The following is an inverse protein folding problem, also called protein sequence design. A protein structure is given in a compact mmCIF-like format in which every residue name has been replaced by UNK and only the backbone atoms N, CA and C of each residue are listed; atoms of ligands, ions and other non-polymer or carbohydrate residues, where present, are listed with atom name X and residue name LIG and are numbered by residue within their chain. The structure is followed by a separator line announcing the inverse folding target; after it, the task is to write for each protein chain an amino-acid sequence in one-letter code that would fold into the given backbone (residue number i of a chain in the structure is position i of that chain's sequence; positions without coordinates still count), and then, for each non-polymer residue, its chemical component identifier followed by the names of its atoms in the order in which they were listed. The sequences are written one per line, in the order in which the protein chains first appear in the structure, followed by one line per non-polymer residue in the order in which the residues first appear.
data_IF_565421320937
#
_entry.id   IF_565421320937
#
_cell.length_a   1.000
_cell.length_b   1.000
_cell.length_c   1.000
_cell.angle_alpha   90.00
_cell.angle_beta   90.00
_cell.angle_gamma   90.00
#
_symmetry.space_group_name_H-M   'P 1'
#
loop_
_entity.id
_entity.type
_entity.pdbx_description
1 polymer ?
#
# COMPACT_ATOMS: atom_id res chain seq x y z
N UNK A 1 0.58 5.87 6.03
CA UNK A 1 -0.08 4.50 6.19
C UNK A 1 -0.01 3.98 7.72
N UNK A 2 -0.19 3.04 8.43
CA UNK A 2 -0.12 2.43 9.48
C UNK A 2 1.03 2.44 9.87
N UNK A 3 1.14 3.02 11.22
CA UNK A 3 2.26 2.45 12.35
C UNK A 3 2.28 1.57 12.79
N UNK A 4 3.09 0.38 13.39
CA UNK A 4 2.99 -0.97 13.83
C UNK A 4 2.84 -0.35 15.52
N UNK A 5 2.76 0.80 15.53
CA UNK A 5 2.15 1.32 17.42
C UNK A 5 1.05 0.91 17.77
N UNK A 6 0.11 0.83 17.08
CA UNK A 6 -0.94 0.47 17.85
C UNK A 6 -2.16 1.40 17.66
N UNK A 7 -1.81 2.33 17.06
CA UNK A 7 -2.52 3.68 17.08
C UNK A 7 -3.31 3.60 15.72
N UNK A 8 -4.52 3.85 15.64
CA UNK A 8 -5.70 4.12 14.25
C UNK A 8 -5.24 5.10 13.54
N UNK A 9 -4.44 5.55 12.78
CA UNK A 9 -4.72 6.53 11.84
C UNK A 9 -5.35 7.05 11.02
N UNK A 10 -6.28 8.00 10.86
CA UNK A 10 -7.05 8.59 9.99
C UNK A 10 -5.77 8.71 8.65
N UNK A 11 -5.77 8.71 7.56
CA UNK A 11 -5.09 8.67 5.85
C UNK A 11 -6.38 9.51 5.26
N UNK A 12 -6.47 10.83 4.97
CA UNK A 12 -6.81 11.19 3.49
C UNK A 12 -5.82 11.74 2.66
N UNK A 13 -5.59 11.43 1.76
CA UNK A 13 -4.85 12.02 0.28
C UNK A 13 -5.55 12.09 -0.74
N UNK A 14 -5.19 13.48 -1.81
CA UNK A 14 -5.78 13.36 -3.28
C UNK A 14 -4.58 13.67 -3.94
N UNK A 15 -4.84 12.63 -4.90
CA UNK A 15 -4.40 12.26 -6.09
C UNK A 15 -5.00 13.26 -7.52
N UNK A 16 -4.23 14.07 -7.73
CA UNK A 16 -4.14 14.95 -9.14
C UNK A 16 -3.98 14.12 -10.37
N UNK A 17 -5.08 14.20 -10.95
CA UNK A 17 -5.12 13.93 -12.22
C UNK A 17 -5.45 14.41 -13.66
N UNK A 18 -4.22 14.39 -14.89
CA UNK A 18 -5.08 14.43 -15.99
C UNK A 18 -5.92 13.88 -17.10
N UNK A 19 -6.32 14.49 -17.79
CA UNK A 19 -6.86 13.38 -18.91
C UNK A 19 -6.21 12.52 -19.45
N UNK A 20 -5.29 12.34 -19.43
CA UNK A 20 -4.45 11.09 -19.92
C UNK A 20 -4.62 9.79 -18.62
N UNK A 21 -4.64 10.09 -17.69
CA UNK A 21 -4.53 9.25 -16.36
C UNK A 21 -5.99 8.62 -15.91
N UNK A 22 -7.35 9.41 -15.90
CA UNK A 22 -8.51 9.08 -15.94
C UNK A 22 -8.80 8.04 -16.09
N UNK A 23 -8.61 7.39 -17.27
CA UNK A 23 -9.08 6.28 -18.31
C UNK A 23 -8.45 5.22 -16.91
N UNK A 24 -7.40 4.95 -16.99
CA UNK A 24 -6.76 3.95 -15.89
C UNK A 24 -7.20 4.20 -14.19
N UNK A 25 -7.60 5.15 -13.76
CA UNK A 25 -8.03 5.39 -12.65
C UNK A 25 -9.66 4.61 -12.64
N UNK A 26 -10.40 4.84 -13.76
CA UNK A 26 -11.61 4.54 -14.07
C UNK A 26 -11.49 3.07 -13.67
N UNK A 27 -10.73 2.18 -14.97
CA UNK A 27 -10.70 0.84 -14.90
C UNK A 27 -10.15 0.35 -13.34
N UNK A 28 -9.04 0.93 -12.97
CA UNK A 28 -9.02 0.35 -11.67
C UNK A 28 -9.78 1.05 -10.34
N UNK A 29 -10.79 1.45 -10.64
CA UNK A 29 -11.90 1.88 -9.53
C UNK A 29 -13.00 0.90 -9.18
N UNK A 30 -13.75 0.64 -10.83
CA UNK A 30 -14.64 0.14 -11.52
C UNK A 30 -14.41 -1.06 -11.55
N UNK A 31 -13.00 -1.70 -11.32
CA UNK A 31 -12.97 -3.10 -11.79
C UNK A 31 -12.77 -3.62 -13.31
N UNK A 32 -12.81 -2.82 -14.32
CA UNK A 32 -12.81 -2.98 -15.39
C UNK A 32 -11.96 -3.64 -16.09
N UNK A 33 -10.39 -3.73 -15.62
CA UNK A 33 -9.59 -4.46 -15.67
C UNK A 33 -10.03 -5.83 -16.59
N UNK A 34 -9.08 -6.69 -17.21
CA UNK A 34 -8.94 -7.95 -17.34
C UNK A 34 -7.73 -8.71 -16.64
N UNK A 35 -6.23 -7.68 -16.19
CA UNK A 35 -5.68 -8.15 -14.87
C UNK A 35 -5.03 -7.06 -14.42
N UNK A 36 -4.70 -7.16 -12.95
CA UNK A 36 -4.48 -6.07 -12.13
C UNK A 36 -2.89 -6.43 -11.48
N UNK A 37 -1.98 -5.29 -11.69
CA UNK A 37 -1.00 -5.80 -10.97
C UNK A 37 -0.68 -5.97 -9.57
N UNK A 38 -1.72 -5.49 -9.19
CA UNK A 38 -2.20 -5.48 -7.75
C UNK A 38 -1.93 -7.13 -7.50
N UNK A 39 -1.26 -7.84 -6.99
CA UNK A 39 -2.07 -9.14 -6.89
C UNK A 39 -2.60 -9.49 -5.59
N UNK A 40 -2.89 -8.21 -4.77
CA UNK A 40 -3.96 -8.31 -3.39
C UNK A 40 -5.40 -8.40 -3.58
N UNK A 41 -5.78 -8.06 -5.02
CA UNK A 41 -7.29 -8.04 -5.51
C UNK A 41 -7.50 -9.69 -5.41
N UNK A 42 -8.39 -9.69 -5.18
CA UNK A 42 -9.45 -11.03 -5.25
C UNK A 42 -10.51 -10.83 -6.06
N UNK A 43 -10.41 -11.63 -7.12
CA UNK A 43 -11.87 -11.10 -8.14
C UNK A 43 -12.77 -11.43 -7.55
N UNK A 44 -12.92 -13.05 -7.02
CA UNK A 44 -14.30 -13.71 -6.11
C UNK A 44 -15.21 -12.30 -5.41
N UNK A 45 -14.11 -11.53 -4.52
CA UNK A 45 -14.48 -10.24 -3.41
C UNK A 45 -14.88 -9.16 -4.32
N UNK A 46 -14.99 -9.25 -5.42
CA UNK A 46 -15.00 -7.80 -5.94
C UNK A 46 -16.41 -7.25 -5.95
N UNK A 47 -17.37 -8.36 -5.58
CA UNK A 47 -19.21 -8.44 -5.15
C UNK A 47 -18.72 -7.10 -4.08
N UNK A 48 -18.18 -7.43 -2.95
CA UNK A 48 -18.09 -6.78 -1.86
C UNK A 48 -17.62 -5.02 -1.81
N UNK A 49 -17.29 -4.72 -3.19
CA UNK A 49 -17.22 -3.29 -3.00
C UNK A 49 -18.31 -2.28 -3.31
N UNK A 50 -18.33 -1.30 -2.32
CA UNK A 50 -19.31 -1.18 -1.88
C UNK A 50 -19.53 0.88 -2.49
N UNK A 51 -20.57 1.07 -3.65
CA UNK A 51 -20.91 2.24 -4.20
C UNK A 51 -21.75 3.01 -3.60
N UNK A 52 -20.74 3.77 -2.50
CA UNK A 52 -21.82 4.99 -2.73
C UNK A 52 -22.03 5.96 -3.11
N UNK A 53 -21.25 6.47 -4.59
CA UNK A 53 -21.93 7.16 -5.41
C UNK A 53 -21.48 5.90 -6.50
N UNK A 54 -22.28 5.38 -7.51
CA UNK A 54 -22.07 4.66 -8.70
C UNK A 54 -22.17 6.03 -9.67
N UNK A 55 -20.71 5.87 -10.60
CA UNK A 55 -20.91 6.56 -12.40
C UNK A 55 -21.69 6.39 -12.26
N UNK A 56 -22.95 7.87 -13.49
CA UNK A 56 -23.69 7.51 -14.29
C UNK A 56 -23.27 7.00 -16.22
N UNK A 57 -21.94 7.50 -16.20
CA UNK A 57 -21.04 6.85 -17.25
C UNK A 57 -19.65 6.74 -17.00
N UNK A 58 -18.63 6.84 -18.21
CA UNK A 58 -17.47 6.99 -18.10
C UNK A 58 -17.19 8.35 -17.11
N UNK A 59 -16.06 8.60 -16.70
CA UNK A 59 -16.13 9.57 -15.99
C UNK A 59 -15.33 11.23 -17.05
N UNK A 60 -14.92 10.70 -17.86
CA UNK A 60 -14.74 12.35 -19.45
C UNK A 60 -15.84 12.42 -19.60
N UNK A 61 -16.89 11.20 -20.17
CA UNK A 61 -18.04 11.45 -20.41
C UNK A 61 -18.92 12.16 -19.30
N UNK A 62 -18.69 12.10 -18.25
CA UNK A 62 -19.60 13.03 -17.27
C UNK A 62 -18.89 14.25 -17.10
N UNK A 63 -17.67 14.62 -17.05
CA UNK A 63 -16.75 15.65 -17.34
C UNK A 63 -17.62 16.42 -18.39
N UNK A 64 -17.55 15.84 -19.56
CA UNK A 64 -17.87 16.48 -20.63
C UNK A 64 -19.54 16.90 -20.29
N UNK A 65 -20.76 16.02 -20.20
CA UNK A 65 -21.93 16.40 -19.48
C UNK A 65 -22.18 17.24 -18.34
N UNK A 66 -21.41 17.44 -17.89
CA UNK A 66 -21.28 18.35 -16.72
C UNK A 66 -20.96 19.76 -17.16
N UNK A 67 -20.21 19.90 -18.61
CA UNK A 67 -19.40 21.16 -19.19
C UNK A 67 -20.25 21.74 -19.78
N UNK A 68 -21.25 20.71 -20.71
CA UNK A 68 -22.24 20.61 -22.05
C UNK A 68 -23.37 21.78 -21.58
N UNK A 69 -23.60 20.79 -20.07
CA UNK A 69 -24.75 21.45 -18.89
C UNK A 69 -24.65 22.65 -18.10
N UNK A 70 -23.33 23.45 -18.56
CA UNK A 70 -23.13 24.40 -17.67
C UNK A 70 -22.66 24.55 -16.54
N UNK A 71 -23.17 22.98 -15.69
CA UNK A 71 -22.79 23.02 -14.17
C UNK A 71 -21.63 23.17 -13.80
N UNK A 72 -20.13 22.76 -14.77
CA UNK A 72 -19.13 23.83 -15.03
C UNK A 72 -18.14 24.10 -15.66
N UNK A 73 -17.36 25.11 -15.69
CA UNK A 73 -16.53 26.06 -16.77
C UNK A 73 -14.90 25.41 -16.36
N UNK A 74 -14.85 25.23 -18.15
CA UNK A 74 -13.21 25.19 -18.32
C UNK A 74 -12.80 26.21 -19.08
N UNK A 75 -13.61 27.13 -18.34
CA UNK A 75 -12.65 28.64 -19.33
C UNK A 75 -11.69 29.22 -18.55
N UNK A 76 -10.85 29.44 -19.00
CA UNK A 76 -9.46 29.43 -18.71
C UNK A 76 -8.28 27.89 -18.46
N UNK A 77 -9.08 26.99 -18.80
CA UNK A 77 -8.39 25.98 -17.98
C UNK A 77 -7.01 25.84 -19.13
N UNK A 78 -6.11 25.05 -18.89
CA UNK A 78 -5.24 24.53 -19.81
C UNK A 78 -5.35 23.41 -20.84
N UNK A 79 -5.36 23.11 -21.47
CA UNK A 79 -5.19 21.70 -21.99
C UNK A 79 -4.42 20.49 -21.01
N UNK A 80 -3.51 20.77 -20.73
CA UNK A 80 -2.95 19.77 -19.94
C UNK A 80 -3.07 20.06 -18.29
N UNK A 81 -4.10 20.61 -17.67
CA UNK A 81 -4.53 20.80 -16.65
C UNK A 81 -4.65 19.43 -15.81
N UNK A 82 -4.77 19.85 -14.72
CA UNK A 82 -5.10 18.25 -14.01
C UNK A 82 -7.05 19.07 -13.47
N UNK A 83 -7.73 18.15 -14.28
CA UNK A 83 -9.16 18.29 -14.16
C UNK A 83 -9.79 17.31 -13.37
N UNK A 84 -9.05 16.28 -12.79
CA UNK A 84 -9.39 15.17 -11.80
C UNK A 84 -8.99 15.49 -10.66
N UNK A 85 -9.80 14.99 -9.91
CA UNK A 85 -8.74 14.40 -8.17
C UNK A 85 -9.39 13.44 -7.78
N UNK A 86 -8.59 12.57 -7.03
CA UNK A 86 -9.18 11.20 -6.16
C UNK A 86 -8.62 11.54 -5.26
N UNK A 87 -10.07 11.21 -4.02
CA UNK A 87 -9.54 11.03 -2.54
C UNK A 87 -9.43 9.94 -2.00
N UNK A 88 -8.56 9.42 -1.74
CA UNK A 88 -8.42 8.07 -1.12
C UNK A 88 -8.28 8.21 0.47
N UNK A 89 -9.28 7.81 1.68
CA UNK A 89 -9.51 7.74 2.55
C UNK A 89 -9.08 6.12 3.01
N UNK A 90 -8.77 6.35 3.91
CA UNK A 90 -8.01 4.96 4.75
C UNK A 90 -7.70 4.91 5.75
N UNK A 91 -7.73 3.46 6.60
CA UNK A 91 -7.23 3.28 8.31
C UNK A 91 -6.68 1.87 8.07
N UNK A 92 -5.81 1.97 9.18
CA UNK A 92 -5.25 0.47 9.23
C UNK A 92 -6.30 -0.77 9.09
N UNK A 93 -5.79 -1.93 8.76
CA UNK A 93 -7.10 -3.28 8.32
C UNK A 93 -6.99 -3.90 10.05
N UNK A 94 -6.33 -3.84 10.76
CA UNK A 94 -6.65 -3.83 11.89
C UNK A 94 -7.63 -2.85 12.65
N UNK A 95 -7.73 -1.73 12.24
CA UNK A 95 -9.21 -0.90 13.42
C UNK A 95 -10.15 -1.79 12.72
N UNK A 96 -10.80 -1.98 11.38
CA UNK A 96 -11.97 -2.67 11.14
C UNK A 96 -12.18 -4.08 11.37
N UNK A 97 -11.15 -4.78 11.50
CA UNK A 97 -10.85 -6.10 11.76
C UNK A 97 -11.53 -6.42 13.43
N UNK A 98 -10.62 -5.03 14.36
CA UNK A 98 -11.03 -5.01 15.90
C UNK A 98 -12.69 -4.55 15.81
N UNK A 99 -13.59 -3.95 14.60
CA UNK A 99 -14.53 -3.39 14.94
C UNK A 99 -15.74 -3.97 14.20
N UNK A 100 -15.33 -5.11 13.97
CA UNK A 100 -16.44 -6.29 13.16
C UNK A 100 -16.43 -6.41 12.00
N UNK A 101 -15.58 -5.43 11.48
CA UNK A 101 -14.73 -6.22 9.97
C UNK A 101 -15.59 -5.40 9.25
N UNK A 102 -16.24 -6.18 8.07
CA UNK A 102 -16.55 -5.27 6.96
C UNK A 102 -17.97 -4.81 6.95
N UNK A 103 -18.35 -4.80 8.03
CA UNK A 103 -20.07 -3.92 8.03
C UNK A 103 -19.53 -2.50 8.81
N UNK A 104 -18.36 -2.76 9.77
CA UNK A 104 -18.84 -1.33 9.88
C UNK A 104 -17.51 -0.55 9.66
N UNK A 105 -16.41 -1.26 8.75
CA UNK A 105 -16.14 -0.74 7.63
C UNK A 105 -17.06 -0.12 6.46
N UNK A 106 -18.20 -0.56 6.07
CA UNK A 106 -19.39 -0.11 5.32
C UNK A 106 -19.83 1.06 5.48
N UNK A 107 -20.21 1.05 7.06
CA UNK A 107 -20.83 2.23 7.45
C UNK A 107 -19.70 3.36 7.71
N UNK A 108 -18.96 3.30 8.46
CA UNK A 108 -17.23 4.00 8.43
C UNK A 108 -17.10 4.97 7.02
N UNK A 109 -16.95 4.10 5.78
CA UNK A 109 -16.93 4.62 4.55
C UNK A 109 -18.30 5.33 4.28
N UNK A 110 -19.29 4.71 4.66
CA UNK A 110 -20.58 5.77 4.31
C UNK A 110 -20.87 6.89 5.07
N UNK A 111 -20.04 7.39 6.38
CA UNK A 111 -19.67 8.66 6.71
C UNK A 111 -19.10 9.24 6.49
N UNK A 112 -17.45 8.62 5.97
CA UNK A 112 -16.53 8.94 5.30
C UNK A 112 -16.61 9.47 3.94
N UNK A 113 -17.90 9.07 3.52
CA UNK A 113 -18.45 9.80 2.04
C UNK A 113 -19.13 11.62 2.21
N UNK A 114 -19.90 10.84 3.07
CA UNK A 114 -20.50 12.72 3.88
C UNK A 114 -19.52 13.60 3.83
N UNK A 115 -18.35 13.23 4.47
CA UNK A 115 -17.50 13.85 4.82
C UNK A 115 -16.27 14.48 3.41
N UNK A 116 -16.47 13.88 2.51
CA UNK A 116 -16.02 13.80 1.23
C UNK A 116 -16.57 14.71 0.23
N UNK A 117 -18.11 14.90 0.72
CA UNK A 117 -18.87 15.67 -0.23
C UNK A 117 -18.74 17.08 0.39
N UNK A 118 -18.34 17.25 2.41
CA UNK A 118 -18.64 18.66 2.12
C UNK A 118 -16.89 19.02 2.17
N UNK A 119 -15.98 18.02 2.08
CA UNK A 119 -14.45 18.19 1.61
C UNK A 119 -14.33 18.88 0.01
N UNK A 120 -15.16 18.35 -0.80
CA UNK A 120 -15.38 18.79 -2.07
C UNK A 120 -16.44 19.75 -2.36
N UNK A 121 -17.07 20.05 -1.49
CA UNK A 121 -18.27 21.68 -1.53
C UNK A 121 -19.21 20.86 -2.32
N UNK A 122 -19.88 20.03 -2.32
CA UNK A 122 -21.05 19.71 -3.16
C UNK A 122 -20.69 18.20 -3.71
N UNK A 123 -22.13 17.34 -3.89
CA UNK A 123 -21.73 15.81 -4.51
C UNK A 123 -22.40 15.94 -5.84
N UNK A 124 -22.57 17.20 -6.29
CA UNK A 124 -22.60 16.80 -7.79
C UNK A 124 -21.47 16.92 -8.26
N UNK A 125 -19.85 17.34 -7.33
CA UNK A 125 -18.74 17.42 -8.37
C UNK A 125 -18.27 15.83 -7.70
N UNK A 126 -18.76 15.34 -7.20
CA UNK A 126 -18.46 13.66 -7.22
C UNK A 126 -18.93 12.93 -8.76
N UNK A 127 -17.88 12.50 -8.81
CA UNK A 127 -18.50 11.45 -10.13
C UNK A 127 -18.56 10.02 -9.47
N UNK A 128 -17.76 9.79 -8.97
CA UNK A 128 -17.72 7.72 -8.15
C UNK A 128 -17.08 8.34 -6.70
N UNK A 129 -17.79 7.04 -6.02
CA UNK A 129 -16.99 7.22 -4.81
C UNK A 129 -17.66 5.42 -4.27
N UNK A 130 -16.37 4.99 -4.14
CA UNK A 130 -16.04 3.11 -4.08
C UNK A 130 -15.32 2.64 -3.11
N UNK A 131 -15.64 2.17 -2.13
CA UNK A 131 -15.10 0.96 -1.11
C UNK A 131 -14.78 -0.32 -1.85
N UNK A 132 -13.31 -0.06 -1.93
CA UNK A 132 -13.01 -1.21 -2.30
C UNK A 132 -12.54 -2.35 -0.81
N UNK A 133 -13.07 -3.83 -1.04
CA UNK A 133 -13.00 -4.70 -0.09
C UNK A 133 -12.46 -5.74 -0.24
N UNK A 134 -12.25 -6.11 -1.21
CA UNK A 134 -11.29 -7.12 -2.64
C UNK A 134 -10.39 -7.35 -2.29
N UNK A 135 -9.63 -6.31 -1.68
CA UNK A 135 -7.90 -6.38 -1.68
C UNK A 135 -7.75 -6.94 0.04
N UNK A 136 -6.88 -8.18 -0.29
CA UNK A 136 -6.24 -9.14 1.15
C UNK A 136 -4.97 -8.20 1.64
N UNK A 137 -4.80 -8.01 2.42
CA UNK A 137 -3.85 -8.05 3.79
C UNK A 137 -3.10 -9.08 3.95
N UNK A 138 -2.22 -9.29 3.35
CA UNK A 138 -1.13 -10.76 3.21
C UNK A 138 -0.35 -10.43 4.49
N UNK A 139 0.51 -9.72 4.59
CA UNK A 139 0.83 -9.55 6.05
C UNK A 139 0.00 -9.61 7.28
N UNK A 140 -1.56 -9.13 7.94
CA UNK A 140 -1.77 -9.54 8.79
C UNK A 140 -3.07 -10.95 8.32
N UNK A 141 -3.25 -11.39 7.60
CA UNK A 141 -3.30 -12.26 7.40
C UNK A 141 -2.67 -13.40 7.53
N UNK A 142 -1.50 -13.53 6.99
CA UNK A 142 -0.48 -14.57 7.76
C UNK A 142 -0.01 -14.69 8.98
N UNK A 143 0.01 -13.41 9.53
CA UNK A 143 0.36 -13.31 11.06
C UNK A 143 -1.10 -13.72 11.65
N UNK A 144 -1.79 -13.66 11.40
CA UNK A 144 -3.25 -14.46 12.17
C UNK A 144 -3.80 -15.67 11.29
N UNK A 145 -3.43 -16.45 10.78
CA UNK A 145 -3.93 -17.21 9.92
C UNK A 145 -5.46 -17.76 9.22
N UNK A 146 -5.65 -16.47 8.91
CA UNK A 146 -7.06 -16.04 8.40
C UNK A 146 -6.84 -15.18 7.63
N UNK A 147 -7.87 -14.76 6.83
CA UNK A 147 -8.18 -13.96 5.96
C UNK A 147 -8.49 -12.90 6.23
N UNK A 148 -7.86 -11.68 6.04
CA UNK A 148 -8.22 -9.98 6.48
C UNK A 148 -7.75 -9.38 5.10
N UNK A 149 -9.56 -8.65 5.23
CA UNK A 149 -8.58 -7.62 3.78
C UNK A 149 -8.57 -6.41 4.26
N UNK A 150 -7.97 -5.46 3.56
CA UNK A 150 -7.88 -4.03 3.79
C UNK A 150 -9.44 -3.06 2.79
N UNK A 151 -9.98 -2.49 3.62
CA UNK A 151 -10.83 -1.39 3.35
C UNK A 151 -10.42 -0.25 3.03
N UNK A 152 -10.65 0.36 2.17
CA UNK A 152 -10.77 1.80 1.62
C UNK A 152 -11.25 2.46 0.58
N UNK A 153 -11.32 3.81 0.42
CA UNK A 153 -12.77 4.41 -0.44
C UNK A 153 -11.74 5.22 -1.35
N UNK A 154 -12.05 5.25 -2.43
CA UNK A 154 -11.81 5.84 -3.67
C UNK A 154 -12.91 7.17 -3.50
N UNK A 155 -12.82 8.50 -4.07
CA UNK A 155 -13.46 9.05 -4.21
C UNK A 155 -13.05 10.21 -5.31
N UNK A 156 -13.82 10.27 -6.84
CA UNK A 156 -12.79 10.51 -7.95
C UNK A 156 -14.03 11.90 -7.93
N UNK A 157 -13.57 13.01 -8.16
CA UNK A 157 -14.08 14.22 -8.38
C UNK A 157 -13.56 15.20 -9.17
N UNK A 158 -14.32 16.11 -9.13
CA UNK A 158 -14.01 17.27 -9.99
C UNK A 158 -13.75 18.95 -9.39
N UNK A 159 -12.54 19.31 -9.45
CA UNK A 159 -12.11 20.01 -8.32
C UNK A 159 -12.62 22.04 -8.87
N UNK A 160 -13.90 21.60 -8.32
CA UNK A 160 -14.80 23.02 -8.67
C UNK A 160 -14.49 24.06 -7.71
N UNK A 161 -14.65 25.20 -8.80
CA UNK A 161 -14.43 26.73 -7.32
C UNK A 161 -15.67 27.66 -8.29
N UNK A 162 -15.84 28.62 -6.66
CA UNK A 162 -16.59 29.55 -7.80
C UNK A 162 -15.57 30.60 -7.77
N UNK A 163 -15.57 31.35 -9.05
CA UNK A 163 -14.91 32.60 -9.76
C UNK A 163 -16.01 33.81 -10.38
N UNK A 164 -15.58 34.61 -9.64
CA UNK A 164 -16.33 36.17 -10.18
C UNK A 164 -15.52 36.66 -11.49
N UNK A 165 -16.16 36.69 -12.87
CA UNK A 165 -15.39 37.30 -14.05
C UNK A 165 -16.12 38.26 -13.84
N UNK A 166 -14.94 39.55 -13.68
CA UNK A 166 -15.12 40.93 -13.72
C UNK A 166 -15.26 41.27 -15.53
N UNK A 167 -16.03 42.77 -15.51
CA UNK A 167 -15.77 43.74 -16.56
C UNK A 167 -14.47 44.03 -16.81
N UNK A 168 -14.10 43.73 -18.22
CA UNK A 168 -12.74 43.82 -18.76
C UNK A 168 -12.46 45.77 -18.62
N UNK A 169 -11.43 46.21 -18.61
CA UNK A 169 -11.01 47.68 -19.05
C UNK A 169 -11.49 47.64 -20.27
N UNK A 170 -12.21 47.13 -21.33
CA UNK A 170 -12.39 47.30 -22.87
C UNK A 170 -14.07 47.49 -22.85
N UNK A 171 -14.82 47.57 -21.77
CA UNK A 171 -16.18 47.84 -21.86
C UNK A 171 -16.68 48.96 -22.12
N UNK A 172 -17.28 49.39 -22.86
CA UNK A 172 -17.99 50.73 -23.33
C UNK A 172 -18.81 51.44 -22.20
N UNK A 173 -19.26 50.83 -21.46
CA UNK A 173 -19.37 51.20 -20.19
C UNK A 173 -19.04 51.42 -19.56
N UNK A 174 -18.24 52.44 -18.57
CA UNK A 174 -16.91 52.51 -17.81
C UNK A 174 -17.40 52.47 -16.16
N UNK A 175 -19.09 52.60 -15.73
CA UNK A 175 -19.71 52.39 -14.70
C UNK A 175 -19.40 50.98 -14.39
N UNK A 176 -19.54 49.98 -15.70
CA UNK A 176 -19.14 48.66 -15.08
C UNK A 176 -17.83 47.87 -15.17
N UNK A 177 -17.01 48.71 -15.54
CA UNK A 177 -15.50 48.23 -15.39
C UNK A 177 -14.69 47.64 -13.74
N UNK A 178 -14.78 46.54 -13.52
CA UNK A 178 -14.71 45.87 -12.40
C UNK A 178 -15.47 45.36 -11.38
N UNK A 179 -16.68 45.91 -11.69
CA UNK A 179 -18.03 44.76 -11.59
C UNK A 179 -17.67 43.59 -11.78
N UNK A 180 -18.51 42.62 -11.33
CA UNK A 180 -18.77 41.54 -11.53
C UNK A 180 -19.87 41.68 -12.80
N UNK A 181 -19.47 40.37 -13.88
CA UNK A 181 -19.96 40.35 -15.12
C UNK A 181 -21.06 38.94 -14.99
N UNK A 182 -20.37 38.16 -14.20
CA UNK A 182 -20.78 36.92 -13.80
C UNK A 182 -20.07 35.83 -13.11
N UNK A 183 -20.62 34.80 -13.03
CA UNK A 183 -20.15 33.78 -11.56
C UNK A 183 -19.88 32.62 -11.84
N UNK A 184 -19.16 32.06 -12.24
CA UNK A 184 -18.79 30.76 -13.09
C UNK A 184 -18.09 29.78 -11.71
N UNK A 185 -18.77 28.30 -12.04
CA UNK A 185 -18.16 27.95 -11.66
C UNK A 185 -16.84 26.64 -12.42
N UNK A 186 -15.75 27.24 -12.18
CA UNK A 186 -14.16 27.21 -12.90
C UNK A 186 -13.79 25.62 -12.00
N UNK A 187 -13.70 24.66 -12.90
CA UNK A 187 -12.50 23.98 -12.90
C UNK A 187 -11.10 24.35 -12.52
N UNK A 188 -10.37 23.93 -11.16
CA UNK A 188 -9.07 23.99 -10.98
C UNK A 188 -8.51 23.76 -9.92
N UNK A 189 -7.63 22.58 -10.34
CA UNK A 189 -7.27 22.00 -9.17
C UNK A 189 -6.51 22.86 -8.22
N UNK A 190 -5.67 23.68 -8.14
CA UNK A 190 -4.72 24.87 -7.41
C UNK A 190 -5.34 25.29 -6.48
N UNK A 191 -6.72 26.02 -7.07
CA UNK A 191 -7.44 27.22 -6.72
C UNK A 191 -8.42 25.85 -5.25
N UNK A 192 -8.59 25.08 -5.79
CA UNK A 192 -9.47 24.01 -5.16
C UNK A 192 -8.74 23.56 -2.95
N UNK A 193 -7.28 23.39 -3.88
CA UNK A 193 -6.40 23.13 -2.52
C UNK A 193 -5.67 24.41 -2.49
N UNK A 194 -5.90 25.50 -1.90
CA UNK A 194 -5.58 26.58 -1.56
C UNK A 194 -4.72 26.62 -0.23
N UNK A 195 -3.46 26.82 -0.01
CA UNK A 195 -3.02 26.90 1.48
C UNK A 195 -3.72 27.42 2.23
N UNK A 196 -3.83 27.15 3.72
CA UNK A 196 -4.83 28.32 4.68
C UNK A 196 -3.44 29.31 5.39
N UNK A 197 -3.95 29.67 5.88
CA UNK A 197 -2.77 30.39 7.45
C UNK A 197 -2.96 29.35 8.29
N UNK A 198 -1.70 29.01 9.40
CA UNK A 198 -1.58 28.18 9.93
C UNK A 198 -1.92 29.04 11.34
N UNK A 199 -2.58 28.42 12.30
CA UNK A 199 -3.06 28.53 13.39
C UNK A 199 -2.49 28.45 14.85
N UNK A 200 -2.25 29.33 15.36
CA UNK A 200 -1.94 29.27 16.99
C UNK A 200 -2.79 28.52 17.75
N UNK A 201 -2.33 27.97 19.04
CA UNK A 201 -3.26 27.75 20.35
C UNK A 201 -5.27 28.71 20.42
N UNK A 202 -5.08 29.86 20.26
CA UNK A 202 -6.05 31.09 20.32
C UNK A 202 -6.53 31.13 18.91
N UNK A 203 -6.41 30.39 18.00
CA UNK A 203 -6.63 30.34 16.75
C UNK A 203 -6.29 31.95 16.07
N UNK A 204 -5.67 32.44 16.16
CA UNK A 204 -4.75 33.17 15.48
C UNK A 204 -3.54 33.15 14.36
N UNK A 205 -3.09 34.14 13.15
CA UNK A 205 -2.98 33.37 12.51
C UNK A 205 -1.40 33.34 12.71
N UNK A 206 -0.65 32.36 12.44
CA UNK A 206 1.07 32.41 12.95
C UNK A 206 1.85 32.99 12.19
N UNK A 207 2.17 34.23 12.56
CA UNK A 207 2.73 35.43 11.42
C UNK A 207 4.77 34.61 11.22
N UNK A 208 5.28 35.09 9.75
CA UNK A 208 6.84 35.10 9.89
C UNK A 208 7.19 36.02 10.51
N UNK A 209 8.47 35.83 10.71
CA UNK A 209 9.31 37.21 11.07
C UNK A 209 9.19 38.15 10.13
N UNK A 210 8.72 38.38 8.94
CA UNK A 210 8.46 39.87 7.96
C UNK A 210 6.92 39.75 7.99
N UNK A 211 6.34 39.51 9.24
CA UNK A 211 4.95 39.93 9.29
C UNK A 211 3.70 39.25 8.32
N UNK A 212 4.44 37.77 7.40
CA UNK A 212 3.46 37.46 6.80
C UNK A 212 2.92 36.16 7.50
N UNK A 213 1.48 35.51 7.21
CA UNK A 213 1.05 34.16 8.22
C UNK A 213 1.88 33.40 7.22
N UNK A 214 2.36 32.27 8.02
CA UNK A 214 2.82 31.10 7.78
C UNK A 214 1.56 30.42 7.35
N UNK A 215 1.68 29.83 5.85
CA UNK A 215 0.99 29.20 5.08
C UNK A 215 1.04 27.71 5.72
N UNK A 216 -0.11 27.04 5.93
CA UNK A 216 -0.59 25.57 6.03
C UNK A 216 -0.68 24.84 4.88
N UNK A 217 0.19 24.08 4.66
CA UNK A 217 -0.05 22.79 3.12
C UNK A 217 -1.43 22.52 2.93
N UNK A 218 -1.95 22.47 1.59
CA UNK A 218 -3.44 22.46 1.54
C UNK A 218 -3.92 20.75 2.14
N UNK A 219 -3.20 19.65 1.60
CA UNK A 219 -2.89 18.51 1.97
C UNK A 219 -3.19 18.09 3.67
N UNK A 220 -2.64 19.25 4.43
CA UNK A 220 -2.64 19.15 5.88
C UNK A 220 -4.08 20.05 6.33
N UNK A 221 -4.50 20.76 5.60
CA UNK A 221 -5.83 20.93 5.93
C UNK A 221 -6.87 20.23 5.01
N UNK A 222 -6.96 18.99 4.58
CA UNK A 222 -7.81 17.77 4.44
C UNK A 222 -7.46 16.79 5.06
N UNK A 223 -6.40 16.32 5.88
CA UNK A 223 -5.99 15.40 6.45
C UNK A 223 -6.86 15.99 7.80
N UNK A 224 -7.16 17.32 8.28
CA UNK A 224 -7.36 17.69 9.53
C UNK A 224 -9.05 17.77 9.16
N UNK A 225 -9.64 18.48 8.33
CA UNK A 225 -10.79 18.21 7.72
C UNK A 225 -11.50 16.68 7.78
N UNK A 226 -10.70 16.06 6.92
CA UNK A 226 -11.31 14.42 7.32
C UNK A 226 -11.58 14.16 8.64
N UNK A 227 -10.31 14.45 9.45
CA UNK A 227 -9.98 13.52 10.85
C UNK A 227 -11.22 14.23 11.73
N UNK A 228 -11.36 16.08 11.14
CA UNK A 228 -12.67 16.56 12.17
C UNK A 228 -13.99 15.88 12.16
N UNK A 229 -13.91 15.39 10.53
CA UNK A 229 -15.75 15.05 10.25
C UNK A 229 -15.82 13.69 10.59
N UNK A 230 -14.67 13.13 10.91
CA UNK A 230 -14.67 11.68 11.56
C UNK A 230 -14.99 11.06 12.72
N UNK A 231 -14.29 11.87 13.29
CA UNK A 231 -14.68 12.31 14.91
C UNK A 231 -16.07 13.07 15.64
N UNK A 232 -16.55 14.44 14.42
CA UNK A 232 -17.84 14.41 14.52
C UNK A 232 -19.00 13.42 14.07
N UNK A 233 -18.77 12.52 13.46
CA UNK A 233 -19.45 11.14 13.26
C UNK A 233 -19.26 10.08 14.26
N UNK A 234 -18.65 10.50 15.16
CA UNK A 234 -18.67 9.63 16.42
C UNK A 234 -17.22 8.39 16.37
N UNK A 235 -16.61 8.76 15.59
CA UNK A 235 -15.14 7.78 15.78
C UNK A 235 -14.08 8.15 16.45
N UNK A 236 -14.10 8.26 18.18
CA UNK A 236 -13.53 8.91 18.93
C UNK A 236 -12.11 7.70 19.21
N UNK A 237 -12.22 7.01 18.66
CA UNK A 237 -10.80 6.36 18.72
C UNK A 237 -9.54 6.25 17.58
N UNK A 238 -9.99 6.75 16.65
CA UNK A 238 -9.19 7.08 15.75
C UNK A 238 -8.11 8.03 15.61
N UNK A 239 -7.24 8.51 15.63
CA UNK A 239 -6.44 9.90 15.49
C UNK A 239 -6.18 10.12 14.32
N UNK A 240 -5.87 11.58 14.38
CA UNK A 240 -5.11 12.16 13.18
C UNK A 240 -3.40 12.08 13.08
N UNK A 241 -3.40 11.88 11.90
CA UNK A 241 -1.77 11.51 11.33
C UNK A 241 -0.89 12.68 11.85
N UNK A 242 0.48 12.21 11.92
CA UNK A 242 1.97 12.93 11.64
C UNK A 242 1.81 14.45 11.04
N UNK A 243 1.38 15.68 12.60
CA UNK A 243 1.81 16.71 11.87
C UNK A 243 2.68 17.09 11.18
N UNK A 244 3.47 17.77 10.47
CA UNK A 244 4.21 17.90 9.83
C UNK A 244 5.38 16.81 9.56
N UNK A 245 5.23 15.94 9.32
CA UNK A 245 5.50 14.91 8.88
C UNK A 245 6.09 14.94 7.79
N UNK A 246 7.82 14.68 7.73
CA UNK A 246 8.60 14.39 6.53
C UNK A 246 8.88 13.06 5.71
N UNK A 247 7.79 12.47 5.84
CA UNK A 247 7.53 10.99 5.02
C UNK A 247 7.13 11.22 3.71
N UNK A 248 8.17 10.85 3.17
CA UNK A 248 7.29 10.76 1.68
C UNK A 248 6.58 9.76 0.94
N UNK A 249 5.63 10.06 0.50
CA UNK A 249 4.72 9.23 -0.44
C UNK A 249 5.24 8.09 -0.96
N UNK A 250 4.99 6.60 -0.81
CA UNK A 250 5.46 5.73 -1.76
C UNK A 250 4.27 5.32 -2.31
N UNK A 251 4.42 4.85 -3.79
CA UNK A 251 3.66 4.08 -4.54
C UNK A 251 3.02 2.69 -3.79
N UNK A 252 2.20 2.14 -4.02
CA UNK A 252 1.40 1.10 -3.27
C UNK A 252 2.90 -0.06 -3.34
N UNK A 253 3.40 -0.61 -4.86
CA UNK A 253 4.55 -1.25 -5.47
C UNK A 253 5.69 -1.11 -4.49
N UNK A 254 5.93 0.30 -3.94
CA UNK A 254 7.59 0.57 -3.70
C UNK A 254 7.24 0.35 -1.77
N UNK A 255 5.93 1.05 -1.42
CA UNK A 255 5.66 0.34 -0.06
C UNK A 255 5.83 -0.93 0.27
N UNK A 256 5.00 -2.04 -0.74
CA UNK A 256 5.12 -3.17 -0.55
C UNK A 256 6.64 -4.21 -0.74
N UNK A 257 7.39 -3.46 -1.59
CA UNK A 257 8.97 -3.78 -1.68
C UNK A 257 9.37 -3.56 0.08
N UNK A 258 9.54 -2.20 -0.07
CA UNK A 258 9.81 -1.86 1.71
C UNK A 258 9.94 -2.24 2.55
N UNK A 259 8.44 -3.02 2.58
CA UNK A 259 7.82 -4.28 3.69
C UNK A 259 8.46 -5.68 3.92
N UNK A 260 8.55 -5.89 2.93
CA UNK A 260 9.16 -7.11 2.03
C UNK A 260 10.67 -7.15 2.81
N UNK A 261 11.28 -6.11 2.45
CA UNK A 261 12.35 -6.03 2.70
C UNK A 261 12.71 -5.58 4.02
N UNK A 262 11.86 -4.87 4.92
CA UNK A 262 12.22 -5.09 6.19
C UNK A 262 11.65 -6.92 6.98
N UNK A 263 10.68 -7.26 6.49
CA UNK A 263 10.54 -8.24 6.76
C UNK A 263 11.47 -9.54 6.58
N UNK A 264 12.42 -9.57 5.55
CA UNK A 264 13.45 -10.75 5.00
C UNK A 264 14.64 -10.23 5.77
N UNK A 265 15.04 -8.67 6.48
CA UNK A 265 15.61 -8.22 7.83
C UNK A 265 15.40 -9.05 8.48
N UNK A 266 13.88 -9.01 9.42
CA UNK A 266 13.52 -9.44 10.35
C UNK A 266 13.91 -11.29 10.70
N UNK A 267 13.36 -11.88 9.46
CA UNK A 267 13.56 -13.71 9.08
C UNK A 267 15.12 -13.71 9.46
N UNK A 268 15.91 -13.06 8.62
CA UNK A 268 17.48 -12.95 8.53
C UNK A 268 18.11 -13.16 9.52
N UNK A 269 17.45 -12.23 11.15
CA UNK A 269 18.24 -11.72 12.24
C UNK A 269 17.63 -13.00 13.10
N UNK A 270 16.51 -13.08 13.02
CA UNK A 270 15.70 -14.76 13.61
C UNK A 270 16.67 -16.08 13.56
N UNK A 271 16.97 -16.22 12.04
CA UNK A 271 17.60 -17.02 11.06
C UNK A 271 19.30 -17.27 12.29
N UNK A 272 19.84 -15.93 12.05
CA UNK A 272 20.76 -15.58 12.64
C UNK A 272 21.60 -16.40 14.24
N UNK A 273 19.94 -15.48 14.86
CA UNK A 273 20.13 -16.16 16.12
C UNK A 273 19.97 -17.67 16.70
N UNK A 274 18.98 -18.42 15.56
CA UNK A 274 18.26 -20.00 16.11
C UNK A 274 19.85 -20.25 15.27
N UNK A 275 20.88 -19.86 14.72
CA UNK A 275 22.30 -20.53 14.66
C UNK A 275 22.83 -20.54 15.49
N UNK A 276 22.86 -19.32 16.65
CA UNK A 276 23.90 -19.15 17.68
C UNK A 276 23.35 -20.21 18.17
N UNK A 277 21.96 -20.62 18.64
CA UNK A 277 21.15 -21.02 19.51
C UNK A 277 21.23 -22.81 19.78
N UNK A 278 21.61 -22.73 18.09
CA UNK A 278 22.54 -24.69 17.55
C UNK A 278 23.45 -24.47 18.09
N UNK A 279 24.51 -24.11 17.66
CA UNK A 279 25.84 -23.61 18.13
C UNK A 279 26.18 -23.85 19.51
N UNK A 280 25.50 -22.84 20.59
CA UNK A 280 25.31 -23.27 21.76
C UNK A 280 24.97 -24.87 22.26
N UNK A 281 23.74 -25.29 21.87
CA UNK A 281 23.46 -26.68 22.02
C UNK A 281 24.78 -27.84 21.33
N UNK A 282 24.98 -27.78 20.78
CA UNK A 282 26.26 -28.66 19.76
C UNK A 282 27.35 -28.55 20.99
N UNK A 283 27.86 -27.55 21.21
CA UNK A 283 28.82 -27.02 22.71
C UNK A 283 28.67 -28.29 23.66
N UNK A 284 26.90 -27.70 23.89
CA UNK A 284 26.90 -28.43 24.97
C UNK A 284 27.08 -30.46 25.12
N UNK A 285 26.33 -30.24 23.76
CA UNK A 285 26.52 -31.90 23.94
C UNK A 285 28.25 -32.10 23.75
N UNK A 286 28.82 -31.43 23.28
CA UNK A 286 30.55 -31.74 22.73
C UNK A 286 30.69 -31.82 24.11
N UNK A 287 30.39 -30.93 24.86
CA UNK A 287 31.18 -31.59 26.84
C UNK A 287 29.95 -32.30 27.53
N UNK A 288 29.11 -32.98 27.20
CA UNK A 288 28.36 -34.14 27.89
C UNK A 288 29.15 -35.44 27.34
N UNK A 289 29.62 -35.53 25.72
CA UNK A 289 30.57 -36.35 25.35
C UNK A 289 31.90 -36.51 26.17
N UNK A 290 32.77 -35.72 26.01
CA UNK A 290 33.94 -35.39 26.67
C UNK A 290 34.07 -35.65 28.42
N UNK A 291 33.05 -35.14 28.92
CA UNK A 291 32.80 -35.82 30.21
C UNK A 291 32.51 -37.49 30.55
N UNK A 292 31.80 -38.25 29.34
CA UNK A 292 31.43 -39.34 29.24
C UNK A 292 33.28 -40.21 28.40
N UNK A 293 33.95 -39.75 27.84
CA UNK A 293 35.28 -40.21 27.39
C UNK A 293 36.74 -40.09 28.97
N UNK A 294 36.25 -39.06 29.68
CA UNK A 294 36.15 -39.31 31.27
C UNK A 294 36.02 -40.22 31.78
N UNK A 295 35.55 -41.58 31.19
CA UNK A 295 35.44 -42.41 32.01
C UNK A 295 36.45 -43.26 32.08
N UNK A 296 37.52 -43.35 31.16
CA UNK A 296 38.67 -43.98 31.03
C UNK A 296 39.49 -44.58 32.91
N UNK A 297 38.97 -43.50 33.74
CA UNK A 297 38.96 -43.73 35.07
C UNK A 297 38.81 -45.42 36.24
N UNK A 298 37.90 -45.71 35.43
CA UNK A 298 37.14 -46.79 35.58
C UNK A 298 38.70 -48.10 34.90
N UNK A 299 39.28 -48.14 34.43
CA UNK A 299 40.16 -49.04 33.84
C UNK A 299 41.09 -49.10 34.89
N UNK A 300 40.90 -48.48 36.14
CA UNK A 300 41.99 -48.78 36.91
C UNK A 300 41.26 -49.57 37.77
N UNK A 301 40.46 -50.16 38.13
CA UNK A 301 39.51 -50.96 39.25
C UNK A 301 40.15 -52.20 39.06
N UNK A 302 41.33 -52.33 40.90
CA UNK A 302 42.05 -53.90 39.90
C UNK A 302 41.06 -54.71 40.97
N UNK A 303 40.44 -56.00 39.33
CA UNK A 303 39.69 -57.07 39.85
C UNK A 303 40.28 -58.17 39.89
N UNK A 304 39.99 -59.00 41.26
CA UNK A 304 40.65 -60.08 41.73
C UNK A 304 40.09 -61.23 41.36
N UNK A 305 40.84 -62.37 40.77
CA UNK A 305 39.47 -63.48 40.38
C UNK A 305 39.78 -64.32 41.56
N UNK A 306 38.57 -65.03 42.17
CA UNK A 306 38.53 -65.91 42.84
C UNK A 306 38.36 -67.61 42.73
N UNK A 307 39.55 -68.16 43.25
CA UNK A 307 40.47 -69.45 42.76
C UNK A 307 39.25 -69.95 42.86
N UNK A 308 38.86 -71.28 41.74
CA UNK A 308 38.10 -72.12 41.53
C UNK A 308 36.50 -71.59 41.29
N UNK A 309 36.43 -70.39 40.77
CA UNK A 309 35.24 -69.77 40.55
C UNK A 309 35.15 -68.92 39.16
N UNK A 310 34.24 -68.75 38.89
CA UNK A 310 34.22 -67.96 37.77
C UNK A 310 33.97 -66.54 38.39
N UNK A 311 33.66 -66.29 39.44
CA UNK A 311 33.67 -65.08 40.58
C UNK A 311 34.67 -63.97 40.34
N UNK A 312 34.36 -62.64 40.30
CA UNK A 312 35.14 -61.63 40.49
C UNK A 312 35.08 -60.97 41.61
N UNK A 313 36.36 -61.05 42.58
CA UNK A 313 36.05 -59.75 43.91
C UNK A 313 36.17 -58.49 44.00
N UNK A 314 35.60 -57.26 43.87
CA UNK A 314 36.02 -56.19 43.87
C UNK A 314 35.49 -55.24 45.18
N UNK A 315 36.15 -54.44 45.84
CA UNK A 315 36.38 -53.55 46.73
C UNK A 315 34.70 -53.19 46.57
N UNK A 316 34.87 -52.36 48.48
CA UNK A 316 32.96 -52.22 48.54
C UNK A 316 33.13 -51.25 48.07
N UNK A 317 34.24 -50.29 48.24
CA UNK A 317 33.61 -48.87 48.25
C UNK A 317 34.47 -48.46 46.62
N UNK A 318 35.17 -49.10 45.77
CA UNK A 318 35.36 -49.46 44.27
C UNK A 318 34.11 -50.02 43.57
N UNK A 319 33.30 -50.71 43.91
CA UNK A 319 31.51 -51.17 43.82
C UNK A 319 30.38 -49.89 44.51
N UNK A 320 30.79 -49.46 45.17
CA UNK A 320 29.80 -47.89 45.04
C UNK A 320 30.37 -46.99 44.35
N UNK A 321 31.53 -46.50 44.22
CA UNK A 321 32.09 -45.69 43.22
C UNK A 321 31.44 -46.06 41.50
N UNK A 322 31.45 -47.58 41.38
CA UNK A 322 31.41 -47.73 40.37
C UNK A 322 29.51 -47.51 39.81
N UNK A 323 28.99 -47.99 40.78
CA UNK A 323 27.85 -47.64 40.77
C UNK A 323 27.54 -46.45 40.53
N UNK A 324 28.03 -45.66 41.35
CA UNK A 324 27.31 -44.41 40.95
C UNK A 324 28.06 -43.84 40.00
N UNK A 325 29.19 -44.15 39.28
CA UNK A 325 29.63 -43.49 38.29
C UNK A 325 28.80 -43.80 36.94
N UNK A 326 28.20 -45.15 36.88
CA UNK A 326 26.97 -45.70 36.09
C UNK A 326 25.62 -45.10 36.23
N UNK A 327 25.11 -44.84 37.27
CA UNK A 327 24.05 -44.18 37.25
C UNK A 327 24.27 -42.58 36.43
N UNK A 328 25.01 -42.04 37.13
CA UNK A 328 25.70 -40.53 36.01
C UNK A 328 25.65 -40.83 35.06
N UNK A 329 26.36 -41.99 34.43
CA UNK A 329 26.00 -42.06 32.97
C UNK A 329 24.83 -42.10 31.87
N UNK A 330 23.67 -43.17 32.76
CA UNK A 330 22.55 -43.30 32.08
C UNK A 330 21.66 -42.14 32.20
N UNK A 331 21.98 -40.86 33.92
CA UNK A 331 21.61 -39.74 33.63
C UNK A 331 22.02 -39.05 32.74
N UNK A 332 23.15 -39.02 32.65
CA UNK A 332 23.85 -38.08 30.82
C UNK A 332 23.67 -38.47 29.78
N UNK A 333 23.92 -39.80 29.62
CA UNK A 333 23.31 -40.57 27.91
C UNK A 333 21.79 -40.17 28.03
N UNK A 334 20.93 -39.82 28.90
CA UNK A 334 19.19 -39.51 28.89
C UNK A 334 19.52 -37.94 28.68
N UNK A 335 20.30 -37.44 28.81
CA UNK A 335 20.21 -35.60 28.57
C UNK A 335 20.93 -35.47 27.53
N UNK A 336 21.80 -35.92 26.85
CA UNK A 336 22.72 -36.19 25.58
C UNK A 336 21.19 -36.55 24.67
N UNK A 337 20.52 -37.05 24.56
CA UNK A 337 19.31 -37.98 23.90
C UNK A 337 18.39 -36.73 23.25
N UNK A 338 17.92 -35.86 24.79
CA UNK A 338 16.83 -34.68 24.72
C UNK A 338 18.26 -33.94 23.83
N UNK A 339 19.05 -33.47 24.29
CA UNK A 339 19.84 -31.77 23.47
C UNK A 339 20.00 -32.20 21.98
N UNK A 340 20.49 -33.91 21.86
CA UNK A 340 20.08 -34.09 20.33
C UNK A 340 18.68 -34.35 19.74
N UNK A 341 18.15 -34.70 20.22
CA UNK A 341 16.33 -34.16 19.90
C UNK A 341 16.07 -32.83 19.49
N UNK A 342 16.45 -31.73 20.41
CA UNK A 342 16.45 -30.43 20.38
C UNK A 342 17.25 -29.85 19.01
N UNK A 343 18.34 -30.05 19.44
CA UNK A 343 19.28 -29.48 18.06
C UNK A 343 18.79 -29.89 16.40
N UNK A 344 18.30 -31.84 16.69
CA UNK A 344 17.73 -31.71 15.07
C UNK A 344 16.51 -30.88 14.89
N UNK A 345 15.70 -30.89 15.58
CA UNK A 345 14.39 -30.03 15.41
C UNK A 345 15.02 -28.34 15.37
N UNK A 346 15.51 -28.20 15.99
CA UNK A 346 16.48 -26.35 15.69
C UNK A 346 16.69 -26.52 13.85
N UNK A 347 17.93 -27.43 13.87
CA UNK A 347 18.36 -27.25 12.43
C UNK A 347 16.88 -27.83 11.21
N UNK A 348 16.21 -28.71 11.85
CA UNK A 348 14.54 -28.56 10.33
C UNK A 348 14.00 -27.13 10.61
N UNK A 349 14.12 -26.32 11.61
CA UNK A 349 13.60 -24.85 11.19
C UNK A 349 14.28 -23.88 11.00
N UNK A 350 15.86 -24.05 10.99
CA UNK A 350 16.37 -23.09 9.96
C UNK A 350 16.66 -23.78 8.54
N UNK A 351 16.42 -25.04 8.56
CA UNK A 351 16.69 -25.38 7.27
C UNK A 351 15.53 -24.55 6.60
N UNK A 352 13.76 -24.82 7.10
CA UNK A 352 13.15 -23.82 6.76
C UNK A 352 12.82 -22.35 6.34
N UNK A 353 13.58 -21.61 7.60
CA UNK A 353 13.76 -20.19 7.35
C UNK A 353 14.74 -20.18 6.07
N UNK A 354 15.72 -20.76 6.56
CA UNK A 354 16.42 -20.69 5.05
C UNK A 354 16.06 -20.55 3.42
N UNK A 355 15.25 -21.73 3.38
CA UNK A 355 14.35 -21.91 2.57
C UNK A 355 13.50 -20.45 2.28
N UNK A 356 12.27 -19.99 3.34
CA UNK A 356 11.69 -19.14 3.10
C UNK A 356 12.59 -17.61 2.96
N UNK A 357 13.64 -17.49 3.48
CA UNK A 357 14.82 -16.39 3.07
C UNK A 357 15.27 -16.02 1.48
N UNK A 358 15.22 -17.24 1.13
CA UNK A 358 15.79 -17.95 -0.40
C UNK A 358 14.39 -17.47 -1.48
N UNK A 359 13.27 -17.80 -0.85
CA UNK A 359 12.20 -17.46 -1.64
C UNK A 359 11.74 -15.83 -1.84
N UNK A 360 11.72 -15.47 -0.58
CA UNK A 360 11.78 -13.95 -0.37
C UNK A 360 12.83 -13.11 -1.34
N UNK A 361 14.38 -13.49 -1.17
CA UNK A 361 14.96 -12.89 -1.86
C UNK A 361 15.13 -13.22 -3.53
N UNK A 362 14.56 -14.23 -3.64
CA UNK A 362 14.44 -14.38 -5.39
C UNK A 362 12.81 -13.50 -5.89
N UNK A 363 12.07 -13.55 -4.63
CA UNK A 363 11.20 -12.66 -5.42
C UNK A 363 11.05 -11.49 -5.72
N UNK A 364 12.16 -10.69 -4.24
CA UNK A 364 12.50 -9.59 -4.40
C UNK A 364 13.42 -8.92 -5.46
N UNK A 365 14.49 -10.18 -6.22
CA UNK A 365 14.84 -9.94 -7.10
C UNK A 365 14.08 -10.10 -8.65
N UNK A 366 13.32 -10.68 -9.08
CA UNK A 366 12.26 -10.76 -9.72
C UNK A 366 11.70 -9.39 -9.97
N UNK A 367 10.88 -8.99 -8.98
CA UNK A 367 10.44 -7.55 -8.88
C UNK A 367 11.42 -6.65 -8.98
N UNK A 368 12.60 -6.56 -8.89
CA UNK A 368 14.11 -5.68 -9.11
C UNK A 368 14.14 -6.04 -10.51
N UNK A 369 14.26 -6.58 -11.23
CA UNK A 369 14.59 -7.23 -12.16
C UNK A 369 13.10 -6.91 -13.48
N UNK A 370 11.74 -6.92 -13.37
CA UNK A 370 10.67 -6.90 -14.10
C UNK A 370 10.81 -5.11 -13.75
N UNK A 371 11.18 -4.37 -12.96
CA UNK A 371 11.71 -3.26 -12.68
C UNK A 371 12.13 -2.59 -13.59
N UNK A 372 12.98 -3.08 -13.21
CA UNK A 372 14.68 -2.96 -14.42
C UNK A 372 14.53 -3.39 -15.87
N UNK A 373 13.49 -4.15 -16.11
CA UNK A 373 13.22 -4.17 -18.02
C UNK A 373 11.87 -3.72 -17.83
N UNK A 374 11.28 -3.30 -17.07
CA UNK A 374 10.63 -2.37 -17.56
C UNK A 374 10.85 -0.62 -16.72
N UNK A 375 11.91 -0.56 -17.53
CA UNK A 375 12.55 1.20 -16.77
C UNK A 375 11.30 2.02 -17.56
N UNK A 376 10.45 2.54 -16.70
CA UNK A 376 9.33 2.93 -17.16
C UNK A 376 9.58 4.60 -17.69
N UNK A 377 11.12 4.91 -17.56
CA UNK A 377 11.73 6.41 -17.96
C UNK A 377 12.32 5.56 -19.52
N UNK A 378 12.33 4.58 -19.36
CA UNK A 378 13.02 4.32 -21.20
C UNK A 378 12.07 4.24 -22.10
N UNK A 379 10.79 3.66 -21.25
CA UNK A 379 9.79 3.19 -22.12
C UNK A 379 8.67 4.59 -22.34
N UNK A 380 9.18 5.70 -21.74
CA UNK A 380 8.53 6.52 -21.65
C UNK A 380 8.85 7.43 -22.81
N UNK A 381 10.51 7.38 -22.80
CA UNK A 381 11.07 8.56 -23.60
C UNK A 381 10.63 7.86 -24.85
N UNK A 382 10.74 6.78 -25.14
CA UNK A 382 10.30 5.80 -26.35
C UNK A 382 9.11 6.03 -26.90
N UNK A 383 7.94 5.98 -26.10
CA UNK A 383 6.62 6.50 -26.15
C UNK A 383 6.65 7.93 -26.87
N UNK A 384 7.53 9.04 -25.90
CA UNK A 384 7.57 10.57 -26.30
C UNK A 384 8.05 10.86 -28.09
N UNK A 385 9.31 9.78 -28.35
CA UNK A 385 9.86 9.75 -29.50
C UNK A 385 8.47 9.06 -30.54
N UNK A 386 8.17 8.28 -30.47
CA UNK A 386 7.23 7.40 -31.23
C UNK A 386 5.96 8.55 -31.63
N UNK A 387 5.68 9.30 -30.60
CA UNK A 387 4.38 10.31 -30.51
C UNK A 387 4.54 11.66 -31.15
N UNK A 388 5.82 12.02 -31.23
CA UNK A 388 6.60 12.64 -31.85
C UNK A 388 7.31 12.48 -33.62
N UNK A 389 6.99 11.38 -33.34
CA UNK A 389 6.96 10.95 -34.94
C UNK A 389 5.67 10.97 -35.75
N UNK A 390 5.21 10.40 -35.06
CA UNK A 390 3.25 9.88 -35.51
C UNK A 390 3.02 11.59 -36.07
N UNK A 391 3.18 12.34 -34.47
CA UNK A 391 3.19 14.09 -35.00
C UNK A 391 3.79 14.59 -36.54
N UNK A 392 4.72 14.66 -36.79
CA UNK A 392 5.65 14.79 -37.65
C UNK A 392 4.77 14.29 -38.83
N UNK A 393 4.50 12.55 -38.81
CA UNK A 393 4.16 12.60 -40.24
C UNK A 393 2.46 12.63 -40.62
N UNK A 394 1.84 13.05 -39.47
CA UNK A 394 0.36 14.10 -39.31
C UNK A 394 0.58 15.36 -40.05
N UNK A 395 1.76 15.87 -39.62
CA UNK A 395 1.59 16.90 -40.26
C UNK A 395 2.35 17.07 -41.59
N UNK A 396 2.87 16.13 -42.28
CA UNK A 396 3.22 15.99 -43.18
C UNK A 396 2.22 15.84 -44.31
N UNK A 397 1.06 14.74 -43.92
CA UNK A 397 -0.19 14.06 -44.26
C UNK A 397 -0.97 15.47 -44.49
N UNK A 398 -1.29 15.75 -43.54
CA UNK A 398 -2.14 17.43 -43.72
C UNK A 398 -1.60 18.46 -44.34
N UNK A 399 -0.18 18.66 -44.68
CA UNK A 399 0.15 19.96 -45.39
C UNK A 399 0.16 19.33 -46.60
N UNK A 400 0.25 17.96 -47.34
CA UNK A 400 -0.09 17.34 -48.83
C UNK A 400 -1.47 17.38 -49.14
N UNK A 401 -1.96 17.27 -47.78
CA UNK A 401 -3.48 16.86 -47.97
C UNK A 401 -4.14 15.55 -48.46
N UNK A 402 -3.00 14.32 -48.01
CA UNK A 402 -3.17 13.18 -47.92
C UNK A 402 -3.81 12.53 -47.17
N UNK A 403 -4.70 13.01 -45.96
CA UNK A 403 -5.78 11.97 -45.48
C UNK A 403 -6.82 11.54 -46.20
N UNK A 404 -7.06 11.71 -47.42
CA UNK A 404 -7.76 11.00 -48.63
C UNK A 404 -7.73 9.66 -48.34
N UNK A 405 -6.12 9.28 -48.65
CA UNK A 405 -5.56 8.28 -48.65
C UNK A 405 -5.51 7.32 -47.25
N UNK A 406 -5.87 7.89 -46.20
CA UNK A 406 -5.64 7.45 -44.70
C UNK A 406 -7.33 7.19 -43.76
N UNK A 407 -8.14 7.17 -44.80
CA UNK A 407 -10.01 6.90 -44.65
C UNK A 407 -10.22 5.32 -44.66
N UNK A 408 -10.83 4.94 -43.75
CA UNK A 408 -11.06 3.11 -43.63
C UNK A 408 -11.90 3.71 -44.92
N UNK A 409 -11.74 2.79 -46.30
CA UNK A 409 -12.88 2.47 -46.93
C UNK A 409 -14.03 2.26 -46.19
N UNK A 410 -15.47 3.44 -46.37
CA UNK A 410 -16.36 3.08 -46.44
C UNK A 410 -16.90 2.03 -47.69
N UNK A 411 -16.90 1.19 -48.12
CA UNK A 411 -17.58 -0.10 -48.39
C UNK A 411 -19.01 0.55 -48.96
N UNK A 412 -18.95 1.31 -50.39
CA UNK A 412 -19.84 1.65 -50.96
C UNK A 412 -20.95 0.27 -51.52
N UNK A 413 -22.18 -0.07 -50.23
CA UNK A 413 -23.28 -0.88 -50.69
C UNK A 413 -24.33 -0.23 -51.93
N UNK A 414 -23.72 -1.20 -52.98
CA UNK A 414 -24.64 -1.13 -54.03
C UNK A 414 -26.01 -0.79 -53.88
N UNK A 415 -26.68 0.14 -54.01
CA UNK A 415 -28.11 0.34 -54.15
C UNK A 415 -28.32 0.02 -55.96
N UNK A 416 -28.92 -0.85 -55.98
CA UNK A 416 -28.98 -1.37 -57.20
C UNK A 416 -30.84 -1.63 -57.14
N UNK A 417 -31.57 -0.59 -57.61
CA UNK A 417 -32.47 -0.61 -58.53
C UNK A 417 -33.89 0.58 -58.06
N UNK A 418 -33.59 0.73 -59.70
CA UNK A 418 -35.36 1.31 -60.55
C UNK A 418 -34.87 1.51 -61.81
N UNK A 419 -34.97 0.74 -62.53
CA UNK A 419 -35.24 0.71 -64.29
C UNK A 419 -37.05 0.10 -64.56
N UNK A 420 -37.89 0.76 -64.01
CA UNK A 420 -38.67 0.83 -64.91
C UNK A 420 -40.17 2.33 -65.01
#
# INVERSE_FOLDING_TARGET
MARGDGIHRTSARNARMKDTDIDNAQAHNEREKSSYVNQDIVPERTQYNVHFKTPTAGYKEMFEQMRSNGVISTRGLKADAEKFGELIFDVNSAYFFNHGGYEFAKQFYADAYKAAIKIVGGEQYILSAVMHADERNRAMSDALRQDVYHYHLHVVYLPVVEKQILWSKRCKDKSLVGTVKETIQQVSMSKKWDSKPALDENSEPILSAKGKPVLKKSYSVLQDDFFRYMRDAGYEDVERGERGSSEEHLTVTQFKVQQEQARLAELTEQNRQQEQQVATLGRQIEKIQNQQVNVAAIEKIDAKSVPFSNKVAVEREDFEHLSTLAKKYVAAEKKESKLQKALDAANRLIARLKAEIAGLKQELSEYKSVRGKLRTSDLGRENAELRGKVQRYEDVIQRNNLWHFFRPRREKAAMRDDAR
#
